data_IF_153783280427
#
_entry.id   IF_153783280427
#
_cell.length_a   1.000
_cell.length_b   1.000
_cell.length_c   1.000
_cell.angle_alpha   90.00
_cell.angle_beta   90.00
_cell.angle_gamma   90.00
#
_symmetry.space_group_name_H-M   'P 1'
#
loop_
_entity.id
_entity.type
_entity.pdbx_description
1 polymer ?
#
# COMPACT_ATOMS: atom_id res chain seq x y z
N UNK A 1 -40.56 4.52 32.52
CA UNK A 1 -41.48 5.34 33.27
C UNK A 1 -41.01 4.64 34.53
N UNK A 2 -41.41 5.47 35.35
CA UNK A 2 -41.00 6.73 35.50
C UNK A 2 -39.32 6.91 36.36
N UNK A 3 -38.66 8.19 36.27
CA UNK A 3 -38.59 9.55 36.67
C UNK A 3 -38.82 9.76 37.65
N UNK A 4 -37.94 10.54 38.43
CA UNK A 4 -37.37 12.06 39.89
C UNK A 4 -37.15 11.35 41.21
N UNK A 5 -35.81 12.34 41.57
CA UNK A 5 -35.06 12.99 42.87
C UNK A 5 -34.19 13.79 42.17
N UNK A 6 -34.37 14.94 42.85
CA UNK A 6 -34.07 15.88 43.38
C UNK A 6 -32.27 16.18 43.39
N UNK A 7 -31.78 17.25 43.31
CA UNK A 7 -31.84 18.53 44.24
C UNK A 7 -30.91 18.25 44.71
N UNK A 8 -30.24 19.60 45.53
CA UNK A 8 -30.52 21.00 45.70
C UNK A 8 -28.73 21.10 45.83
N UNK A 9 -28.15 22.43 45.06
CA UNK A 9 -27.70 24.03 45.45
C UNK A 9 -26.14 24.00 46.27
N UNK A 10 -26.36 25.37 45.91
CA UNK A 10 -25.15 26.11 46.50
C UNK A 10 -23.85 26.07 46.14
N UNK A 11 -22.40 26.88 46.51
CA UNK A 11 -22.73 28.19 46.62
C UNK A 11 -20.93 29.18 46.66
N UNK A 12 -20.50 30.29 45.82
CA UNK A 12 -19.53 30.92 46.26
C UNK A 12 -18.99 31.13 45.23
N UNK A 13 -18.47 32.38 44.25
CA UNK A 13 -17.83 33.56 44.93
C UNK A 13 -16.11 33.39 44.58
N UNK A 14 -14.98 34.10 44.18
CA UNK A 14 -15.43 35.93 43.71
C UNK A 14 -14.82 36.21 42.33
N UNK A 15 -14.84 36.53 41.07
CA UNK A 15 -15.03 38.26 41.16
C UNK A 15 -13.24 38.99 40.74
N UNK A 16 -13.73 40.06 40.14
CA UNK A 16 -12.41 41.13 39.49
C UNK A 16 -11.98 40.94 38.58
N UNK A 17 -11.92 41.76 37.42
CA UNK A 17 -11.20 42.00 36.11
C UNK A 17 -10.24 43.16 36.31
N UNK A 18 -9.19 42.89 35.67
CA UNK A 18 -8.52 44.61 35.17
C UNK A 18 -8.13 44.33 33.79
N UNK A 19 -8.05 45.10 32.92
CA UNK A 19 -7.57 45.68 31.85
C UNK A 19 -6.29 46.66 31.93
N UNK A 20 -4.99 46.59 30.69
CA UNK A 20 -4.15 47.57 30.18
C UNK A 20 -3.50 46.68 29.67
N UNK A 21 -3.52 46.74 28.54
CA UNK A 21 -3.11 47.93 27.08
C UNK A 21 -1.94 48.70 27.56
N UNK A 22 -0.48 48.55 26.29
CA UNK A 22 0.44 49.15 25.64
C UNK A 22 0.89 49.07 24.06
N UNK A 23 0.62 49.79 23.55
CA UNK A 23 1.64 50.45 22.08
C UNK A 23 2.65 50.17 21.65
N UNK A 24 3.65 50.09 20.81
CA UNK A 24 4.05 51.07 20.20
C UNK A 24 5.25 50.03 18.98
N UNK A 25 4.83 51.20 18.10
CA UNK A 25 5.33 51.44 16.47
C UNK A 25 6.87 50.33 16.11
N UNK A 26 7.48 50.21 15.38
CA UNK A 26 8.72 50.52 14.58
C UNK A 26 9.07 49.59 13.20
N UNK A 27 8.79 50.36 12.19
CA UNK A 27 8.60 49.44 11.11
C UNK A 27 10.25 49.91 10.06
N UNK A 28 10.94 49.32 9.47
CA UNK A 28 11.20 49.62 8.51
C UNK A 28 11.94 48.07 7.03
N UNK A 29 12.11 48.39 5.44
CA UNK A 29 12.27 47.26 5.00
C UNK A 29 13.57 47.26 4.73
N UNK A 30 13.95 46.23 3.77
CA UNK A 30 14.68 46.47 2.88
C UNK A 30 14.64 44.98 1.40
N UNK A 31 14.46 45.42 0.39
CA UNK A 31 14.50 44.35 -0.53
C UNK A 31 15.71 45.03 -1.36
N UNK A 32 16.22 44.39 -2.17
CA UNK A 32 17.34 44.57 -3.19
C UNK A 32 18.43 43.43 -3.98
N UNK A 33 18.35 43.24 -5.36
CA UNK A 33 19.25 42.21 -6.01
C UNK A 33 20.66 42.64 -6.09
N UNK A 34 21.63 42.01 -6.64
CA UNK A 34 21.73 41.38 -7.96
C UNK A 34 23.22 40.47 -7.98
N UNK A 35 23.01 39.62 -9.08
CA UNK A 35 23.74 38.84 -10.42
C UNK A 35 25.18 38.81 -10.03
N UNK A 36 25.58 37.09 -10.14
CA UNK A 36 26.30 36.80 -10.95
C UNK A 36 27.77 36.85 -11.12
N UNK A 37 28.90 36.12 -11.56
CA UNK A 37 30.18 35.59 -12.06
C UNK A 37 30.18 34.46 -12.57
N UNK A 38 30.63 34.45 -14.19
CA UNK A 38 30.75 32.86 -15.14
C UNK A 38 31.81 32.41 -14.75
N UNK A 39 32.14 31.05 -14.67
CA UNK A 39 33.39 30.49 -15.50
C UNK A 39 32.95 29.20 -15.93
N UNK A 40 33.07 29.10 -17.32
CA UNK A 40 33.18 27.58 -18.25
C UNK A 40 33.56 26.11 -17.57
N UNK A 41 33.34 25.18 -18.08
CA UNK A 41 34.21 24.15 -18.64
C UNK A 41 33.62 22.79 -19.16
N UNK A 42 32.65 22.27 -20.45
CA UNK A 42 32.76 21.22 -21.03
C UNK A 42 32.07 19.87 -20.02
N UNK A 43 30.93 19.38 -21.16
CA UNK A 43 30.48 19.53 -22.24
C UNK A 43 30.22 18.32 -22.66
N UNK A 44 28.62 17.80 -22.77
CA UNK A 44 28.20 16.39 -23.55
C UNK A 44 26.77 16.25 -23.60
N UNK A 45 25.95 16.64 -24.30
CA UNK A 45 24.41 16.20 -24.69
C UNK A 45 24.65 15.69 -25.81
N UNK A 46 23.60 14.38 -25.12
CA UNK A 46 23.46 13.55 -26.39
C UNK A 46 21.78 13.71 -26.57
N UNK A 47 21.23 13.97 -27.44
CA UNK A 47 19.72 13.94 -27.67
C UNK A 47 19.37 12.19 -28.11
N UNK A 48 18.35 12.27 -27.68
CA UNK A 48 17.82 10.57 -28.16
C UNK A 48 16.68 11.29 -28.84
N UNK A 49 16.52 10.45 -30.20
CA UNK A 49 15.57 10.02 -30.86
C UNK A 49 14.88 9.09 -31.32
N UNK A 50 13.73 8.76 -30.94
CA UNK A 50 12.96 7.48 -30.80
C UNK A 50 12.71 7.28 -32.84
N UNK A 51 13.00 5.58 -33.18
CA UNK A 51 12.57 5.09 -34.30
C UNK A 51 12.71 3.86 -34.14
N UNK A 52 12.21 2.72 -35.20
CA UNK A 52 10.45 2.41 -35.40
C UNK A 52 10.14 1.03 -34.75
N UNK A 53 8.78 0.58 -35.46
CA UNK A 53 8.57 -0.57 -35.28
C UNK A 53 9.03 -1.54 -36.58
N UNK A 54 8.91 -2.56 -36.66
CA UNK A 54 9.00 -4.16 -37.25
C UNK A 54 8.47 -5.12 -37.44
N UNK A 55 7.22 -5.80 -38.44
CA UNK A 55 6.58 -6.82 -38.67
C UNK A 55 7.08 -7.94 -39.73
N UNK A 56 7.00 -8.85 -39.82
CA UNK A 56 6.24 -10.04 -39.11
C UNK A 56 7.30 -11.38 -39.44
N UNK A 57 6.83 -12.37 -38.70
CA UNK A 57 6.74 -14.28 -39.59
C UNK A 57 6.19 -15.22 -38.62
N UNK A 58 5.24 -15.62 -38.85
CA UNK A 58 5.00 -16.87 -38.79
C UNK A 58 6.39 -18.25 -38.47
N UNK A 59 5.90 -19.13 -37.54
CA UNK A 59 5.88 -20.66 -38.40
C UNK A 59 5.19 -21.39 -36.69
N UNK A 60 4.11 -22.06 -37.14
CA UNK A 60 3.48 -23.20 -36.27
C UNK A 60 4.15 -24.49 -36.75
N UNK A 61 3.66 -25.10 -35.77
CA UNK A 61 3.78 -26.72 -35.59
C UNK A 61 2.55 -27.33 -34.42
N UNK A 62 1.77 -27.42 -34.80
CA UNK A 62 0.78 -28.97 -34.28
C UNK A 62 1.88 -30.09 -34.37
N UNK A 63 1.36 -30.93 -33.84
CA UNK A 63 0.32 -32.45 -34.33
C UNK A 63 -0.14 -33.18 -33.07
N UNK A 64 -1.25 -33.90 -34.04
CA UNK A 64 -2.45 -34.55 -33.05
C UNK A 64 -2.30 -35.49 -32.03
N UNK A 65 -3.47 -35.87 -30.80
CA UNK A 65 -4.14 -37.10 -31.07
C UNK A 65 -5.07 -36.73 -29.84
N UNK A 66 -6.24 -36.25 -29.98
CA UNK A 66 -7.52 -37.64 -30.61
C UNK A 66 -7.73 -38.49 -29.15
N UNK A 67 -9.20 -38.21 -29.36
CA UNK A 67 -10.10 -38.76 -28.22
C UNK A 67 -10.06 -40.15 -28.33
N UNK A 68 -11.04 -40.77 -26.59
CA UNK A 68 -12.16 -41.21 -26.53
C UNK A 68 -12.84 -41.25 -25.44
N UNK A 69 -14.18 -40.69 -25.71
CA UNK A 69 -15.28 -40.75 -24.88
C UNK A 69 -15.89 -42.29 -24.65
N UNK A 70 -16.40 -42.74 -23.51
CA UNK A 70 -16.94 -43.84 -23.72
C UNK A 70 -18.04 -43.88 -22.17
N UNK A 71 -18.91 -42.95 -22.01
CA UNK A 71 -19.88 -43.78 -20.68
C UNK A 71 -20.43 -44.65 -21.20
N UNK A 72 -21.26 -45.73 -19.78
CA UNK A 72 -21.87 -46.92 -19.59
C UNK A 72 -22.48 -46.82 -18.54
N UNK A 73 -23.64 -46.45 -18.30
CA UNK A 73 -24.47 -46.57 -16.87
C UNK A 73 -25.36 -47.95 -17.65
N UNK A 74 -25.63 -48.43 -16.18
CA UNK A 74 -26.74 -49.89 -16.66
C UNK A 74 -26.66 -50.03 -14.64
N UNK A 75 -28.58 -49.24 -14.16
CA UNK A 75 -29.10 -49.74 -13.01
C UNK A 75 -29.20 -51.48 -12.83
N UNK A 76 -29.50 -52.04 -11.69
CA UNK A 76 -30.59 -52.72 -11.18
C UNK A 76 -30.70 -53.72 -10.33
N UNK A 77 -31.08 -53.34 -9.09
CA UNK A 77 -31.16 -54.15 -7.98
C UNK A 77 -30.79 -55.37 -7.16
N UNK A 78 -30.98 -55.66 -5.61
CA UNK A 78 -30.51 -57.01 -5.30
C UNK A 78 -30.39 -56.70 -3.59
N UNK A 79 -31.38 -56.30 -2.65
CA UNK A 79 -31.55 -56.22 -1.04
C UNK A 79 -32.13 -57.12 -1.07
N UNK A 80 -32.02 -58.48 0.21
CA UNK A 80 -31.26 -57.85 1.21
C UNK A 80 -30.77 -59.01 2.58
N UNK A 81 -29.43 -58.61 3.15
CA UNK A 81 -30.31 -58.63 4.38
C UNK A 81 -29.09 -58.26 5.65
N UNK A 82 -29.04 -57.52 6.37
CA UNK A 82 -28.46 -57.49 7.61
C UNK A 82 -26.94 -57.82 8.28
N UNK A 83 -26.30 -57.05 8.77
CA UNK A 83 -25.67 -56.62 9.71
C UNK A 83 -25.23 -55.11 9.95
N UNK A 84 -25.64 -54.49 11.40
CA UNK A 84 -25.63 -53.55 11.82
C UNK A 84 -24.15 -52.50 12.24
N UNK A 85 -23.90 -51.52 12.35
CA UNK A 85 -22.85 -50.87 13.14
C UNK A 85 -22.11 -49.25 12.09
N UNK A 86 -22.99 -48.34 12.75
CA UNK A 86 -22.41 -46.73 11.99
C UNK A 86 -22.13 -46.39 13.26
N UNK A 87 -21.15 -44.97 13.26
CA UNK A 87 -20.24 -44.43 13.64
C UNK A 87 -20.12 -44.06 15.14
N UNK A 88 -18.93 -44.18 15.52
CA UNK A 88 -18.70 -42.85 16.95
C UNK A 88 -16.82 -42.48 16.95
N UNK A 89 -16.87 -40.82 16.69
CA UNK A 89 -16.96 -39.40 16.95
C UNK A 89 -16.49 -39.29 18.25
N UNK A 90 -16.24 -38.20 18.41
CA UNK A 90 -15.02 -37.48 19.27
C UNK A 90 -15.53 -37.76 20.89
N UNK A 91 -14.10 -38.07 21.50
CA UNK A 91 -14.19 -39.04 22.43
C UNK A 91 -14.14 -37.89 23.57
N UNK A 92 -15.71 -37.46 24.18
CA UNK A 92 -16.08 -36.88 25.47
C UNK A 92 -15.95 -37.49 26.69
N UNK A 93 -15.05 -36.69 27.34
CA UNK A 93 -14.41 -37.26 29.21
C UNK A 93 -16.16 -37.29 29.67
N UNK A 94 -15.99 -39.21 30.20
CA UNK A 94 -17.20 -39.77 31.08
C UNK A 94 -17.50 -39.33 32.48
N UNK A 95 -18.59 -38.87 33.06
CA UNK A 95 -19.01 -37.94 34.00
C UNK A 95 -20.30 -39.58 34.22
N UNK A 96 -20.09 -39.71 35.70
CA UNK A 96 -20.63 -40.79 36.35
C UNK A 96 -21.67 -39.94 36.94
N UNK A 97 -22.86 -40.48 37.44
CA UNK A 97 -24.34 -40.35 37.91
C UNK A 97 -24.40 -39.59 38.49
N UNK A 98 -23.22 -39.40 39.66
CA UNK A 98 -23.03 -38.70 41.02
C UNK A 98 -21.84 -37.46 40.80
N UNK A 99 -21.75 -37.40 40.20
CA UNK A 99 -20.80 -35.85 40.04
C UNK A 99 -19.25 -36.12 40.81
N UNK A 100 -18.63 -36.71 41.52
CA UNK A 100 -17.37 -37.00 42.02
C UNK A 100 -16.06 -37.31 40.63
N UNK A 101 -15.39 -36.31 40.41
CA UNK A 101 -13.94 -36.25 39.92
C UNK A 101 -12.91 -37.62 40.49
N UNK A 102 -13.09 -38.66 40.07
CA UNK A 102 -12.01 -39.71 40.18
C UNK A 102 -11.31 -39.70 39.68
N UNK A 103 -10.03 -39.18 39.66
CA UNK A 103 -8.99 -38.93 38.96
C UNK A 103 -8.13 -40.78 38.27
N UNK A 104 -8.39 -40.59 37.12
CA UNK A 104 -8.27 -41.78 36.75
C UNK A 104 -6.47 -41.64 36.92
N UNK A 105 -5.74 -43.14 37.67
CA UNK A 105 -4.65 -43.26 37.67
C UNK A 105 -3.99 -43.39 36.62
N UNK A 106 -2.82 -42.40 36.62
CA UNK A 106 -2.42 -42.65 35.42
C UNK A 106 -1.35 -44.05 35.29
N UNK A 107 -1.94 -45.12 33.97
CA UNK A 107 -0.46 -46.15 34.04
C UNK A 107 0.87 -45.46 33.85
N UNK A 108 1.55 -45.73 35.20
CA UNK A 108 3.00 -45.20 34.76
C UNK A 108 3.43 -46.32 33.97
N UNK A 109 3.32 -45.50 32.58
CA UNK A 109 4.46 -45.58 31.69
C UNK A 109 5.63 -45.70 32.09
N UNK A 110 6.51 -46.57 32.07
CA UNK A 110 7.84 -46.78 32.61
C UNK A 110 8.85 -46.31 31.94
N UNK A 111 9.55 -44.85 32.09
CA UNK A 111 10.34 -44.26 31.98
C UNK A 111 11.64 -45.31 31.31
N UNK A 112 11.16 -45.42 29.96
CA UNK A 112 12.58 -45.67 28.72
C UNK A 112 14.00 -45.20 29.41
N UNK A 113 14.58 -45.93 30.58
CA UNK A 113 15.74 -45.41 30.96
C UNK A 113 16.47 -46.35 29.56
N UNK A 114 17.85 -45.80 29.24
CA UNK A 114 18.73 -46.29 28.63
C UNK A 114 18.95 -47.61 29.12
N UNK A 115 19.20 -48.83 28.15
CA UNK A 115 18.98 -50.51 28.85
C UNK A 115 19.91 -50.83 29.71
N UNK A 116 20.01 -51.19 31.15
CA UNK A 116 21.00 -51.33 32.44
C UNK A 116 21.27 -52.51 31.38
N UNK A 117 23.04 -52.31 31.53
CA UNK A 117 24.11 -53.73 31.33
C UNK A 117 23.78 -54.96 32.45
N UNK A 118 24.59 -56.00 32.34
CA UNK A 118 24.64 -57.43 33.52
C UNK A 118 25.01 -56.60 34.45
N UNK A 119 25.78 -55.78 35.03
CA UNK A 119 26.14 -55.35 36.31
C UNK A 119 25.54 -54.23 36.57
N UNK A 120 24.02 -54.04 35.65
CA UNK A 120 23.15 -52.99 36.79
C UNK A 120 23.11 -51.36 35.81
N UNK A 121 24.80 -51.06 35.77
CA UNK A 121 24.92 -50.14 35.23
C UNK A 121 24.01 -49.85 34.06
N UNK A 122 23.87 -48.47 33.99
CA UNK A 122 23.38 -47.48 32.50
C UNK A 122 24.78 -46.95 32.00
N UNK A 123 25.02 -47.11 30.68
CA UNK A 123 25.87 -46.25 29.69
C UNK A 123 25.62 -44.89 30.34
N UNK A 124 27.48 -44.55 30.52
CA UNK A 124 27.51 -42.95 31.57
C UNK A 124 27.38 -43.41 32.92
N UNK A 125 27.00 -43.65 33.17
CA UNK A 125 26.97 -44.01 34.74
C UNK A 125 28.80 -43.80 35.36
N UNK A 126 28.50 -43.38 36.50
CA UNK A 126 29.78 -43.33 37.23
C UNK A 126 30.11 -44.63 37.29
N UNK A 127 31.50 -45.55 37.31
CA UNK A 127 32.05 -46.36 38.25
C UNK A 127 32.65 -46.22 39.46
N UNK A 128 34.18 -45.16 39.04
CA UNK A 128 34.92 -45.01 40.05
C UNK A 128 35.10 -44.04 39.75
N UNK A 129 35.29 -42.73 41.01
CA UNK A 129 35.66 -41.73 41.29
C UNK A 129 37.41 -41.67 41.59
N UNK A 130 38.61 -41.39 41.71
CA UNK A 130 40.00 -41.34 42.10
C UNK A 130 40.70 -40.15 42.04
N UNK A 131 41.03 -39.97 43.32
CA UNK A 131 41.51 -38.39 43.36
C UNK A 131 42.54 -38.13 44.52
N UNK A 132 43.81 -37.48 43.73
CA UNK A 132 45.15 -37.45 44.25
C UNK A 132 44.95 -36.07 44.61
N UNK A 133 45.67 -35.51 45.71
CA UNK A 133 46.20 -34.52 46.09
C UNK A 133 45.29 -33.08 45.61
N UNK A 134 43.66 -33.30 45.66
CA UNK A 134 42.00 -32.74 45.06
C UNK A 134 41.72 -31.99 46.60
N UNK A 135 42.09 -30.70 46.51
CA UNK A 135 41.35 -30.10 48.07
C UNK A 135 41.43 -30.43 49.16
N UNK A 136 40.82 -31.35 49.94
CA UNK A 136 40.64 -31.70 50.85
C UNK A 136 41.23 -33.29 50.77
N UNK A 137 41.16 -33.50 49.70
CA UNK A 137 42.08 -35.45 49.88
C UNK A 137 43.65 -35.59 49.24
N UNK A 138 44.21 -35.85 50.21
CA UNK A 138 45.71 -36.40 49.51
C UNK A 138 45.73 -37.49 48.89
N UNK A 139 44.78 -38.60 48.91
CA UNK A 139 44.04 -39.48 48.02
C UNK A 139 43.08 -40.63 48.53
N UNK A 140 42.11 -40.36 47.64
CA UNK A 140 40.97 -41.48 47.94
C UNK A 140 40.00 -42.00 46.62
N UNK A 141 39.54 -43.42 46.57
CA UNK A 141 39.31 -43.91 45.36
C UNK A 141 37.51 -44.29 46.17
N UNK A 142 36.67 -43.41 45.35
CA UNK A 142 34.97 -44.34 45.72
C UNK A 142 34.78 -45.29 44.68
N UNK A 143 34.10 -45.84 44.89
CA UNK A 143 33.67 -47.04 43.84
C UNK A 143 31.71 -47.12 43.60
N UNK A 144 30.99 -45.92 43.34
CA UNK A 144 29.53 -45.74 43.80
C UNK A 144 29.11 -46.71 42.65
N UNK A 145 27.34 -47.47 43.09
CA UNK A 145 26.87 -48.07 43.30
C UNK A 145 25.85 -47.96 41.55
N UNK A 146 25.44 -48.36 40.96
CA UNK A 146 24.46 -48.42 40.06
C UNK A 146 23.35 -47.74 39.98
N UNK A 147 22.91 -47.47 41.20
CA UNK A 147 21.60 -46.98 41.96
C UNK A 147 21.82 -45.42 42.38
N UNK A 148 21.05 -45.17 44.19
CA UNK A 148 21.11 -44.30 44.68
C UNK A 148 22.38 -44.58 45.39
N UNK A 149 23.47 -43.94 45.63
CA UNK A 149 24.51 -43.39 46.32
C UNK A 149 24.49 -41.93 47.02
N UNK A 150 24.51 -42.44 48.26
CA UNK A 150 24.58 -41.67 49.40
C UNK A 150 26.00 -41.06 50.01
N UNK A 151 26.07 -40.08 50.30
CA UNK A 151 27.94 -39.45 50.40
C UNK A 151 27.45 -38.61 52.18
N UNK A 152 27.72 -39.47 52.99
CA UNK A 152 27.77 -38.67 54.50
C UNK A 152 28.88 -38.35 55.18
N UNK A 153 29.46 -37.09 56.08
CA UNK A 153 30.27 -36.78 56.58
C UNK A 153 30.09 -35.94 57.21
N UNK A 154 30.57 -35.37 58.40
CA UNK A 154 30.48 -33.97 59.15
C UNK A 154 31.11 -32.86 57.79
N UNK A 155 30.69 -31.20 58.25
CA UNK A 155 31.18 -30.73 57.34
C UNK A 155 32.99 -30.05 57.35
N UNK A 156 33.08 -29.77 56.34
CA UNK A 156 34.68 -29.60 56.17
C UNK A 156 35.09 -31.12 55.99
N UNK A 157 34.74 -31.86 55.74
CA UNK A 157 35.38 -33.13 55.17
C UNK A 157 35.34 -32.95 53.61
N UNK A 158 35.07 -32.44 52.54
CA UNK A 158 35.08 -32.78 51.75
C UNK A 158 34.18 -32.99 50.67
N UNK A 159 32.81 -33.62 50.85
CA UNK A 159 31.80 -33.67 50.50
C UNK A 159 31.65 -33.09 49.20
N UNK A 160 31.50 -31.89 49.60
CA UNK A 160 31.09 -30.86 48.19
C UNK A 160 32.60 -30.82 47.20
N UNK A 161 33.67 -31.28 47.37
CA UNK A 161 34.38 -31.41 46.68
C UNK A 161 34.67 -32.40 45.97
N UNK A 162 33.78 -33.44 45.92
CA UNK A 162 33.21 -34.51 44.96
C UNK A 162 32.51 -34.37 44.07
N UNK A 163 31.36 -33.26 44.00
CA UNK A 163 30.41 -32.81 42.63
C UNK A 163 32.00 -31.87 42.24
N UNK A 164 32.66 -30.84 42.79
CA UNK A 164 33.89 -30.32 42.13
C UNK A 164 34.61 -30.92 41.06
N UNK A 165 35.22 -31.92 41.89
CA UNK A 165 35.86 -33.36 40.72
C UNK A 165 35.45 -34.03 39.39
N UNK A 166 33.94 -34.05 39.48
CA UNK A 166 32.78 -34.89 38.96
C UNK A 166 32.93 -33.55 37.41
N UNK A 167 32.58 -32.62 38.18
CA UNK A 167 32.25 -31.44 37.04
C UNK A 167 33.59 -31.49 36.36
N UNK A 168 34.97 -31.21 36.73
CA UNK A 168 36.26 -30.67 36.48
C UNK A 168 36.94 -31.86 35.82
N UNK A 169 37.06 -33.17 36.45
CA UNK A 169 37.42 -34.12 35.27
C UNK A 169 36.42 -34.43 34.11
N UNK A 170 35.02 -34.62 34.37
CA UNK A 170 34.12 -34.38 33.18
C UNK A 170 34.47 -33.32 31.77
N UNK A 171 35.61 -32.65 32.19
CA UNK A 171 36.27 -31.87 31.35
C UNK A 171 34.82 -30.55 31.22
N UNK A 172 33.72 -30.05 32.44
CA UNK A 172 33.47 -29.29 32.15
C UNK A 172 34.00 -27.88 32.54
N UNK A 173 34.07 -26.98 32.89
CA UNK A 173 34.37 -25.09 33.29
C UNK A 173 34.05 -24.95 34.52
N UNK A 174 34.76 -24.66 35.44
CA UNK A 174 34.81 -23.87 36.27
C UNK A 174 33.79 -23.13 37.23
N UNK A 175 33.11 -22.68 35.94
CA UNK A 175 32.57 -21.43 36.35
C UNK A 175 30.77 -21.95 36.92
N UNK A 176 30.80 -23.67 36.04
CA UNK A 176 29.28 -24.05 36.38
C UNK A 176 29.58 -24.30 38.15
N UNK A 177 30.34 -24.10 38.87
CA UNK A 177 30.96 -24.55 39.87
C UNK A 177 30.65 -23.62 41.48
N UNK A 178 30.33 -22.09 40.71
CA UNK A 178 30.29 -20.76 41.43
C UNK A 178 31.44 -20.68 42.27
N UNK A 179 32.33 -21.55 42.89
CA UNK A 179 33.07 -21.49 43.49
C UNK A 179 34.48 -20.68 43.33
N UNK A 180 35.04 -20.81 42.34
CA UNK A 180 36.61 -20.62 41.94
C UNK A 180 36.33 -20.95 40.86
N UNK A 181 37.04 -19.61 39.65
CA UNK A 181 37.34 -19.39 38.14
C UNK A 181 38.67 -20.39 37.28
N UNK A 182 39.36 -20.26 38.48
CA UNK A 182 40.79 -21.20 38.21
C UNK A 182 40.85 -22.67 38.82
N UNK A 183 41.56 -23.40 37.86
CA UNK A 183 41.25 -25.04 37.68
C UNK A 183 42.72 -24.88 38.66
N UNK A 184 43.75 -24.29 39.01
CA UNK A 184 44.72 -24.74 39.70
C UNK A 184 44.12 -24.30 41.17
N UNK A 185 43.00 -23.59 41.65
CA UNK A 185 42.58 -23.39 42.57
C UNK A 185 42.27 -24.80 43.73
N UNK A 186 41.84 -26.06 42.40
CA UNK A 186 41.40 -27.19 43.36
C UNK A 186 42.68 -28.17 43.64
N UNK A 187 43.87 -27.37 43.26
CA UNK A 187 44.92 -28.66 43.90
C UNK A 187 45.02 -28.29 45.87
N UNK A 188 44.74 -29.54 46.50
CA UNK A 188 45.44 -29.07 47.93
C UNK A 188 46.49 -28.10 48.25
N UNK A 189 46.02 -27.56 48.92
CA UNK A 189 47.44 -26.48 49.10
C UNK A 189 48.04 -26.91 49.83
N UNK A 190 49.68 -26.66 49.46
CA UNK A 190 51.25 -27.39 49.62
C UNK A 190 51.42 -28.07 48.51
N UNK A 191 50.34 -28.47 47.99
CA UNK A 191 50.74 -30.17 46.82
C UNK A 191 51.06 -28.94 45.17
N UNK A 192 52.49 -29.33 44.94
CA UNK A 192 52.36 -28.69 43.39
C UNK A 192 51.70 -29.45 42.43
N UNK A 193 50.84 -30.52 42.31
CA UNK A 193 50.33 -31.18 41.01
C UNK A 193 48.75 -32.37 41.60
N UNK A 194 48.01 -32.40 41.38
CA UNK A 194 47.39 -33.33 41.47
C UNK A 194 46.21 -33.87 40.33
N UNK A 195 45.44 -34.80 40.35
CA UNK A 195 44.74 -35.31 39.17
C UNK A 195 43.49 -36.02 39.79
N UNK A 196 42.52 -35.94 38.71
CA UNK A 196 41.02 -36.74 39.10
C UNK A 196 40.76 -37.53 37.81
N UNK A 197 40.51 -38.53 38.34
CA UNK A 197 40.60 -40.03 37.19
C UNK A 197 38.92 -40.43 37.44
N UNK A 198 38.20 -40.24 36.44
CA UNK A 198 36.72 -40.39 36.47
C UNK A 198 36.65 -42.08 35.64
N UNK A 199 36.17 -43.14 36.00
CA UNK A 199 35.77 -44.28 35.12
C UNK A 199 34.37 -44.01 35.14
N UNK A 200 33.60 -43.74 33.23
CA UNK A 200 32.17 -43.88 32.84
C UNK A 200 31.74 -45.28 32.39
N UNK A 201 30.77 -45.52 32.55
CA UNK A 201 30.36 -47.16 31.96
C UNK A 201 30.27 -47.30 30.52
N UNK A 202 30.65 -47.98 29.59
CA UNK A 202 30.47 -47.62 28.24
C UNK A 202 29.07 -48.09 28.15
N UNK A 203 28.58 -48.04 27.02
CA UNK A 203 27.81 -48.57 25.60
C UNK A 203 27.82 -50.11 25.99
N UNK A 204 26.43 -50.81 26.13
CA UNK A 204 26.79 -52.28 26.22
C UNK A 204 28.18 -52.73 25.27
N UNK A 205 28.95 -54.39 25.36
CA UNK A 205 29.71 -54.61 24.11
C UNK A 205 31.09 -53.77 24.59
N UNK A 206 30.97 -51.78 24.93
CA UNK A 206 32.19 -51.11 24.93
C UNK A 206 32.70 -51.39 26.10
N UNK A 207 33.91 -51.00 26.07
CA UNK A 207 35.18 -51.15 27.46
C UNK A 207 34.50 -49.45 27.87
N UNK A 208 35.02 -49.23 29.15
CA UNK A 208 34.48 -48.15 30.30
C UNK A 208 35.50 -47.35 29.55
N UNK A 209 34.95 -45.93 29.90
CA UNK A 209 36.10 -44.94 29.51
C UNK A 209 36.55 -44.43 30.64
N UNK A 210 38.30 -44.33 31.26
CA UNK A 210 38.95 -44.17 32.09
C UNK A 210 39.42 -42.58 31.99
N UNK A 211 38.47 -41.31 32.09
CA UNK A 211 38.93 -39.70 31.62
C UNK A 211 39.58 -39.20 33.10
N UNK A 212 40.83 -39.18 33.08
CA UNK A 212 42.05 -38.44 33.80
C UNK A 212 42.34 -37.27 33.41
N UNK A 213 42.32 -36.15 34.76
CA UNK A 213 42.57 -34.94 34.04
C UNK A 213 43.76 -34.11 34.88
N UNK A 214 44.87 -34.23 35.16
CA UNK A 214 45.86 -33.90 35.73
C UNK A 214 45.63 -32.41 35.99
N UNK A 215 46.45 -31.96 37.28
CA UNK A 215 46.22 -30.39 37.65
C UNK A 215 47.24 -30.07 37.82
N UNK A 216 47.96 -29.18 37.79
CA UNK A 216 48.83 -28.14 38.01
C UNK A 216 48.69 -26.94 39.47
N UNK A 217 49.05 -26.75 40.22
CA UNK A 217 49.33 -25.44 41.23
C UNK A 217 49.94 -24.22 40.64
N UNK A 218 51.00 -24.11 39.78
CA UNK A 218 51.71 -23.44 39.24
C UNK A 218 51.23 -22.76 37.56
N UNK A 219 50.70 -23.39 36.63
CA UNK A 219 50.09 -23.43 35.61
C UNK A 219 48.28 -23.16 35.62
N UNK A 220 47.60 -22.28 35.01
CA UNK A 220 46.29 -22.34 34.45
C UNK A 220 46.30 -23.44 33.48
N UNK A 221 46.84 -24.30 32.80
CA UNK A 221 46.83 -25.24 32.18
C UNK A 221 46.55 -26.66 32.46
N UNK A 222 45.46 -27.78 32.12
CA UNK A 222 45.45 -28.77 32.77
C UNK A 222 45.46 -29.98 31.71
N UNK A 223 46.44 -31.03 31.75
CA UNK A 223 46.21 -32.25 30.47
C UNK A 223 45.05 -32.81 30.58
N UNK A 224 44.82 -33.53 29.87
CA UNK A 224 43.48 -34.47 29.54
C UNK A 224 43.68 -35.50 28.87
N UNK A 225 43.51 -36.95 29.82
CA UNK A 225 43.83 -38.07 29.12
C UNK A 225 42.65 -39.20 29.12
N UNK A 226 41.93 -39.51 28.03
CA UNK A 226 40.91 -40.90 27.48
C UNK A 226 42.04 -42.30 27.94
N UNK A 227 41.22 -43.17 28.56
CA UNK A 227 42.07 -44.66 28.76
C UNK A 227 43.64 -44.27 28.67
N UNK A 228 44.02 -43.19 29.02
CA UNK A 228 46.07 -43.42 29.33
C UNK A 228 47.10 -42.45 27.71
N UNK A 229 45.60 -42.30 27.16
CA UNK A 229 46.16 -41.56 25.55
C UNK A 229 46.14 -40.09 25.99
N UNK A 230 46.82 -39.13 25.52
CA UNK A 230 46.63 -38.04 25.79
C UNK A 230 45.48 -37.55 24.69
N UNK A 231 44.73 -36.79 24.68
CA UNK A 231 43.35 -36.12 24.23
C UNK A 231 43.06 -35.36 24.38
N UNK A 232 42.19 -34.37 23.39
CA UNK A 232 41.56 -33.04 23.37
C UNK A 232 40.42 -33.05 24.28
N UNK A 233 40.42 -31.25 24.88
CA UNK A 233 39.03 -31.28 25.74
C UNK A 233 37.68 -31.36 24.40
N UNK A 234 37.54 -31.44 23.83
CA UNK A 234 36.97 -31.63 22.25
C UNK A 234 36.51 -32.98 22.44
N UNK A 235 37.29 -34.01 22.28
CA UNK A 235 37.45 -35.22 22.21
C UNK A 235 36.65 -36.06 23.78
N UNK A 236 36.54 -35.20 24.94
CA UNK A 236 36.25 -35.88 25.92
C UNK A 236 34.46 -35.29 26.21
N UNK A 237 34.22 -34.01 25.34
CA UNK A 237 33.19 -33.33 25.19
C UNK A 237 32.29 -33.96 24.55
N UNK A 238 32.69 -34.04 23.01
CA UNK A 238 31.80 -35.44 22.12
C UNK A 238 31.69 -37.17 22.66
N UNK A 239 32.11 -37.34 23.64
CA UNK A 239 32.37 -38.59 24.32
C UNK A 239 31.20 -38.27 25.59
N UNK A 240 31.04 -36.99 25.97
CA UNK A 240 29.94 -37.06 27.28
C UNK A 240 28.91 -37.13 26.41
N UNK A 241 28.72 -36.35 25.05
CA UNK A 241 27.80 -35.91 24.83
C UNK A 241 26.81 -37.44 23.85
N UNK A 242 27.68 -38.37 23.43
CA UNK A 242 27.59 -39.85 23.08
C UNK A 242 26.78 -40.58 24.17
N UNK A 243 26.87 -40.15 25.38
CA UNK A 243 26.50 -40.77 26.41
C UNK A 243 25.42 -40.26 27.34
N UNK A 244 25.53 -38.79 26.69
CA UNK A 244 24.26 -37.86 27.32
C UNK A 244 24.24 -37.44 28.20
N UNK A 245 25.98 -37.53 28.94
CA UNK A 245 26.17 -36.99 30.09
C UNK A 245 26.07 -35.88 30.43
N UNK A 246 25.03 -35.02 30.54
CA UNK A 246 24.98 -33.06 31.00
C UNK A 246 25.00 -32.98 32.26
N UNK A 247 26.60 -32.55 32.65
CA UNK A 247 26.98 -31.88 33.64
C UNK A 247 27.04 -30.34 34.03
N UNK A 248 26.52 -29.47 33.02
CA UNK A 248 26.78 -28.22 32.40
C UNK A 248 24.86 -28.05 32.34
N UNK A 249 24.99 -28.69 33.06
CA UNK A 249 22.81 -28.21 32.96
C UNK A 249 22.17 -28.60 34.94
N UNK A 250 21.33 -27.50 35.03
CA UNK A 250 21.47 -26.90 36.70
C UNK A 250 20.40 -28.07 36.73
N UNK A 251 19.37 -28.88 36.17
CA UNK A 251 18.83 -29.89 36.71
C UNK A 251 19.11 -30.92 36.73
N UNK A 252 20.18 -31.63 36.23
CA UNK A 252 20.76 -32.59 36.10
C UNK A 252 22.00 -32.79 37.41
N UNK A 253 22.59 -31.49 37.36
CA UNK A 253 23.78 -31.42 38.33
C UNK A 253 23.72 -30.30 38.89
N UNK A 254 23.19 -29.97 39.83
CA UNK A 254 23.13 -28.99 40.85
C UNK A 254 24.32 -28.85 41.99
N UNK A 255 25.56 -28.01 42.21
CA UNK A 255 26.11 -27.69 42.82
C UNK A 255 25.66 -26.77 43.76
N UNK A 256 26.38 -26.80 45.13
CA UNK A 256 25.74 -26.59 46.25
C UNK A 256 25.61 -24.78 46.38
N UNK A 257 26.71 -23.84 45.38
CA UNK A 257 27.06 -22.82 45.24
C UNK A 257 26.05 -22.00 44.18
N UNK A 258 25.23 -23.01 43.61
CA UNK A 258 24.27 -22.88 42.11
C UNK A 258 22.71 -22.76 42.32
N UNK A 259 22.42 -23.58 44.06
CA UNK A 259 21.02 -23.63 44.42
C UNK A 259 20.18 -22.50 44.25
N UNK A 260 20.81 -21.40 44.43
CA UNK A 260 19.96 -19.78 44.21
C UNK A 260 19.97 -19.68 42.64
N UNK A 261 20.64 -19.80 42.01
CA UNK A 261 20.69 -19.71 40.49
C UNK A 261 19.72 -20.39 39.73
N UNK A 262 19.16 -21.83 40.08
CA UNK A 262 18.29 -22.38 40.08
C UNK A 262 16.91 -21.97 40.13
N UNK A 263 17.09 -21.71 41.49
CA UNK A 263 15.37 -21.05 42.24
C UNK A 263 15.36 -19.51 41.03
N UNK A 264 16.23 -18.89 40.96
CA UNK A 264 15.95 -17.71 39.95
C UNK A 264 15.21 -17.99 39.00
N UNK A 265 15.56 -19.02 38.10
CA UNK A 265 14.97 -19.37 36.73
C UNK A 265 13.96 -18.87 36.27
N UNK A 266 13.62 -18.59 35.05
CA UNK A 266 12.09 -18.29 34.64
C UNK A 266 11.66 -19.85 33.94
N UNK A 267 10.34 -19.70 34.67
CA UNK A 267 9.32 -20.60 33.86
C UNK A 267 10.02 -21.39 32.21
N UNK A 268 10.58 -20.44 31.71
CA UNK A 268 11.13 -20.92 29.93
C UNK A 268 12.59 -21.47 30.38
N UNK A 269 13.12 -20.94 31.22
CA UNK A 269 14.55 -21.19 31.24
C UNK A 269 14.25 -23.10 31.63
N UNK A 270 13.59 -22.49 32.95
CA UNK A 270 13.74 -24.26 33.76
C UNK A 270 12.58 -24.86 32.33
N UNK A 271 12.00 -25.19 31.70
CA UNK A 271 11.58 -26.01 30.48
C UNK A 271 12.86 -25.94 29.46
N UNK A 272 13.39 -25.21 29.19
CA UNK A 272 14.96 -25.38 28.10
C UNK A 272 15.62 -26.39 28.97
N UNK A 273 16.16 -25.80 30.37
CA UNK A 273 16.92 -26.78 30.78
C UNK A 273 15.96 -28.31 30.88
N UNK A 274 15.24 -28.29 31.66
CA UNK A 274 13.97 -29.96 31.72
C UNK A 274 14.23 -30.83 30.29
N UNK A 275 14.01 -29.89 28.70
CA UNK A 275 13.28 -30.42 28.04
C UNK A 275 14.86 -31.18 26.96
N UNK A 276 16.38 -30.64 27.95
CA UNK A 276 17.62 -30.92 27.22
C UNK A 276 18.40 -31.74 28.53
N UNK A 277 17.65 -31.76 29.71
CA UNK A 277 18.30 -33.00 30.51
C UNK A 277 17.08 -34.09 30.75
N UNK A 278 15.86 -34.44 29.92
CA UNK A 278 15.08 -35.21 30.30
C UNK A 278 14.24 -35.32 29.08
N UNK A 279 14.63 -34.29 28.39
CA UNK A 279 13.57 -34.37 26.67
C UNK A 279 14.25 -35.59 25.37
N UNK A 280 13.71 -35.57 24.58
CA UNK A 280 14.70 -36.29 23.51
C UNK A 280 15.88 -35.41 22.66
N UNK A 281 16.87 -35.68 22.31
CA UNK A 281 17.69 -35.33 21.91
C UNK A 281 16.93 -34.47 20.96
N UNK A 282 16.71 -34.48 20.15
CA UNK A 282 15.58 -33.97 19.21
C UNK A 282 14.78 -32.73 19.36
N UNK A 283 14.52 -32.97 20.98
CA UNK A 283 13.49 -31.66 21.18
C UNK A 283 13.58 -30.86 21.42
N UNK A 284 15.07 -30.31 21.92
CA UNK A 284 15.43 -28.66 21.87
C UNK A 284 15.88 -28.28 20.77
N UNK A 285 16.23 -29.08 19.71
CA UNK A 285 16.38 -28.52 18.25
C UNK A 285 15.30 -28.03 17.58
N UNK A 286 14.46 -28.80 17.50
CA UNK A 286 12.55 -29.05 17.01
C UNK A 286 12.10 -27.84 17.64
N UNK A 287 12.14 -27.31 19.18
CA UNK A 287 11.81 -26.09 20.02
C UNK A 287 12.46 -24.94 19.23
N UNK A 288 13.93 -24.66 19.11
CA UNK A 288 14.62 -23.46 18.84
C UNK A 288 14.32 -23.58 17.02
N UNK A 289 13.80 -24.90 16.76
CA UNK A 289 13.45 -24.58 15.04
C UNK A 289 12.00 -24.11 14.84
N UNK A 290 11.06 -24.47 15.66
CA UNK A 290 10.02 -23.99 15.87
C UNK A 290 10.19 -21.95 16.55
N UNK A 291 10.42 -22.03 17.21
CA UNK A 291 10.48 -20.67 17.22
C UNK A 291 11.62 -19.41 16.32
N UNK A 292 11.86 -20.15 15.45
CA UNK A 292 12.62 -19.67 14.45
C UNK A 292 11.98 -19.32 13.31
N UNK A 293 11.13 -20.28 13.10
CA UNK A 293 9.72 -20.58 11.91
C UNK A 293 9.14 -19.42 12.27
N UNK A 294 8.50 -19.29 13.79
CA UNK A 294 7.22 -18.65 14.45
C UNK A 294 8.07 -17.13 13.98
N UNK A 295 9.58 -16.36 14.32
CA UNK A 295 9.59 -15.40 14.20
C UNK A 295 9.89 -15.19 12.38
N UNK A 296 9.72 -16.05 11.53
CA UNK A 296 10.00 -15.96 10.04
C UNK A 296 8.31 -15.86 9.37
N UNK A 297 7.42 -16.62 9.74
CA UNK A 297 5.75 -16.41 9.84
C UNK A 297 5.66 -15.06 10.02
N UNK A 298 5.70 -14.66 11.24
CA UNK A 298 5.40 -13.39 11.63
C UNK A 298 6.14 -12.06 10.93
N UNK A 299 7.55 -12.19 10.22
CA UNK A 299 7.90 -11.26 9.47
C UNK A 299 7.30 -11.38 8.07
N UNK A 300 7.33 -12.20 7.24
CA UNK A 300 6.22 -12.59 6.34
C UNK A 300 5.00 -12.14 6.22
N UNK A 301 4.39 -12.42 7.42
CA UNK A 301 2.74 -11.64 7.81
C UNK A 301 2.38 -10.20 7.85
N UNK A 302 3.62 -9.62 8.24
CA UNK A 302 4.11 -8.32 8.48
C UNK A 302 3.96 -7.89 6.65
N UNK A 303 4.96 -7.93 6.18
CA UNK A 303 5.56 -8.12 5.02
C UNK A 303 4.38 -8.46 4.01
N UNK A 304 3.43 -8.82 4.11
CA UNK A 304 2.39 -9.20 3.63
C UNK A 304 0.67 -8.59 3.25
N UNK A 305 0.84 -7.87 4.74
CA UNK A 305 0.40 -6.99 5.13
C UNK A 305 0.80 -5.17 4.66
N UNK A 306 1.53 -5.32 4.87
CA UNK A 306 2.24 -3.80 3.79
C UNK A 306 1.91 -3.86 2.44
N UNK A 307 2.54 -5.27 1.89
CA UNK A 307 2.34 -5.13 0.40
C UNK A 307 1.26 -5.08 -0.16
N UNK A 308 -0.09 -5.52 0.54
CA UNK A 308 -1.56 -5.47 0.78
C UNK A 308 -1.54 -3.90 0.32
N UNK A 309 -1.36 -3.40 1.23
CA UNK A 309 -1.84 -1.69 1.93
C UNK A 309 -1.42 -1.06 0.49
N UNK A 310 0.16 -1.42 -0.12
CA UNK A 310 0.54 -0.60 -1.41
C UNK A 310 -0.15 -1.19 -2.30
N UNK A 311 -0.59 -2.24 -2.52
CA UNK A 311 -1.40 -2.78 -3.72
C UNK A 311 -2.73 -2.28 -3.91
N UNK A 312 -3.33 -1.52 -2.89
CA UNK A 312 -4.64 -0.95 -2.73
C UNK A 312 -4.49 0.38 -2.73
N UNK A 313 -3.18 1.21 -2.61
CA UNK A 313 -2.93 2.00 -2.62
C UNK A 313 -2.39 2.98 -4.33
N UNK A 314 -1.80 1.45 -4.87
CA UNK A 314 -1.64 1.84 -6.14
C UNK A 314 -3.07 0.96 -6.91
N UNK A 315 -4.04 0.68 -6.22
CA UNK A 315 -5.05 0.85 -7.27
C UNK A 315 -5.88 1.97 -7.56
N UNK A 316 -5.60 2.38 -5.87
CA UNK A 316 -6.50 3.55 -5.99
C UNK A 316 -6.46 4.71 -6.76
N UNK A 317 -4.75 4.65 -7.04
CA UNK A 317 -4.19 5.65 -7.63
C UNK A 317 -4.58 5.49 -9.13
N UNK A 318 -3.95 4.03 -9.55
CA UNK A 318 -4.90 3.81 -11.00
C UNK A 318 -6.38 3.92 -11.33
N UNK A 319 -7.40 4.01 -10.68
CA UNK A 319 -8.72 4.57 -10.67
C UNK A 319 -8.39 5.86 -11.18
N UNK A 320 -7.91 6.76 -10.59
CA UNK A 320 -7.38 8.59 -10.41
C UNK A 320 -7.43 8.71 -12.17
N UNK A 321 -6.02 8.18 -12.22
CA UNK A 321 -5.43 8.10 -13.44
C UNK A 321 -6.52 7.67 -14.66
N UNK A 322 -7.21 6.46 -14.77
CA UNK A 322 -8.36 6.02 -15.56
C UNK A 322 -9.36 7.36 -15.86
N UNK A 323 -9.62 7.80 -14.80
CA UNK A 323 -11.25 8.99 -14.99
C UNK A 323 -10.34 10.32 -15.22
N UNK A 324 -8.79 11.09 -15.19
CA UNK A 324 -8.38 11.79 -16.23
C UNK A 324 -8.42 11.15 -17.43
N UNK A 325 -7.64 10.02 -18.11
CA UNK A 325 -7.37 9.71 -18.91
C UNK A 325 -9.36 9.88 -19.95
N UNK A 326 -10.03 9.34 -19.17
CA UNK A 326 -11.38 8.96 -20.13
C UNK A 326 -11.65 10.79 -20.15
N UNK A 327 -11.46 11.61 -19.15
CA UNK A 327 -12.10 13.40 -19.08
C UNK A 327 -11.07 13.85 -20.50
N UNK A 328 -9.65 13.75 -20.50
CA UNK A 328 -8.82 13.74 -21.79
C UNK A 328 -9.41 13.94 -23.11
N UNK A 329 -9.65 12.48 -23.39
CA UNK A 329 -10.41 11.84 -24.22
C UNK A 329 -11.67 12.28 -24.75
N UNK A 330 -12.51 12.77 -23.73
CA UNK A 330 -14.04 13.16 -23.65
C UNK A 330 -13.40 15.01 -24.35
N UNK A 331 -12.47 15.86 -23.59
CA UNK A 331 -12.40 17.04 -23.98
C UNK A 331 -11.35 16.32 -25.27
N UNK A 332 -10.88 15.88 -25.83
CA UNK A 332 -10.50 15.53 -27.16
C UNK A 332 -11.33 15.60 -28.49
N UNK A 333 -12.50 14.85 -27.99
CA UNK A 333 -13.63 14.52 -28.93
C UNK A 333 -14.20 16.27 -28.84
N UNK A 334 -15.17 16.76 -28.35
CA UNK A 334 -15.14 17.87 -27.87
C UNK A 334 -14.42 19.06 -28.79
N UNK A 335 -13.39 19.13 -28.75
CA UNK A 335 -12.32 20.09 -29.43
C UNK A 335 -12.27 19.48 -30.96
N UNK A 336 -12.51 18.28 -30.94
CA UNK A 336 -12.32 17.67 -32.82
C UNK A 336 -13.98 18.61 -33.44
N UNK A 337 -15.09 18.05 -32.16
CA UNK A 337 -16.39 18.41 -32.77
C UNK A 337 -16.52 20.08 -32.89
N UNK A 338 -16.23 20.64 -32.18
CA UNK A 338 -15.97 22.17 -32.42
C UNK A 338 -15.20 22.70 -33.57
N UNK A 339 -14.00 21.88 -33.56
CA UNK A 339 -13.28 22.54 -35.01
C UNK A 339 -13.85 22.17 -36.49
N UNK A 340 -15.19 20.91 -36.01
CA UNK A 340 -15.71 20.81 -37.31
C UNK A 340 -16.54 21.98 -37.50
N UNK A 341 -17.48 22.18 -36.11
CA UNK A 341 -18.74 22.70 -36.07
C UNK A 341 -17.91 24.86 -36.55
N UNK A 342 -16.73 25.34 -36.35
CA UNK A 342 -16.09 26.47 -36.49
C UNK A 342 -16.31 26.39 -38.04
N UNK A 343 -16.44 25.22 -38.62
CA UNK A 343 -16.19 24.81 -40.57
C UNK A 343 -17.28 25.41 -41.07
N UNK A 344 -18.16 24.79 -40.40
CA UNK A 344 -19.95 24.46 -40.81
C UNK A 344 -20.70 25.73 -40.17
N UNK A 345 -20.15 26.25 -39.51
CA UNK A 345 -21.59 27.51 -39.38
C UNK A 345 -21.23 28.35 -40.44
N UNK A 346 -19.93 29.09 -40.69
CA UNK A 346 -19.97 30.15 -42.17
C UNK A 346 -20.34 29.62 -43.41
N UNK A 347 -20.42 28.46 -43.41
CA UNK A 347 -20.64 27.45 -44.63
C UNK A 347 -22.36 27.56 -44.46
N UNK A 348 -22.96 27.18 -43.67
CA UNK A 348 -24.29 27.21 -43.19
C UNK A 348 -25.04 28.95 -43.69
N UNK A 349 -24.29 30.30 -43.22
CA UNK A 349 -24.15 31.17 -43.28
C UNK A 349 -24.33 31.81 -44.61
N UNK A 350 -23.17 31.06 -45.14
CA UNK A 350 -23.10 31.80 -46.60
C UNK A 350 -24.39 30.75 -47.54
N UNK A 351 -24.68 29.00 -47.15
CA UNK A 351 -25.83 28.58 -47.46
C UNK A 351 -27.24 29.73 -47.59
N UNK A 352 -27.65 30.00 -46.66
CA UNK A 352 -28.61 30.55 -46.00
C UNK A 352 -28.60 32.30 -47.04
N UNK A 353 -27.43 32.93 -46.70
CA UNK A 353 -27.19 34.27 -47.31
C UNK A 353 -27.40 33.49 -49.32
N UNK A 354 -26.82 32.94 -49.74
CA UNK A 354 -26.47 32.76 -51.48
C UNK A 354 -28.35 32.11 -51.66
N UNK A 355 -29.32 31.38 -50.41
CA UNK A 355 -31.21 31.73 -50.79
C UNK A 355 -31.65 32.82 -50.67
N UNK A 356 -31.32 33.53 -49.69
CA UNK A 356 -32.07 34.83 -49.71
C UNK A 356 -31.73 35.38 -50.83
N UNK A 357 -30.18 35.75 -50.93
CA UNK A 357 -29.99 36.19 -52.47
C UNK A 357 -30.90 35.46 -53.58
N UNK A 358 -30.61 34.29 -54.33
CA UNK A 358 -31.80 33.79 -55.12
C UNK A 358 -33.18 34.41 -54.61
N UNK A 359 -33.63 34.18 -54.43
CA UNK A 359 -35.30 34.64 -53.74
C UNK A 359 -35.34 36.07 -54.05
N UNK A 360 -34.06 36.89 -54.21
CA UNK A 360 -34.26 38.23 -54.03
C UNK A 360 -33.89 38.69 -55.67
N UNK A 361 -33.42 37.37 -56.32
CA UNK A 361 -32.73 37.57 -57.68
C UNK A 361 -33.98 37.17 -58.79
N UNK A 362 -35.36 36.39 -57.92
CA UNK A 362 -35.61 35.58 -58.90
C UNK A 362 -37.07 36.97 -58.78
N UNK A 363 -37.11 37.60 -57.45
CA UNK A 363 -38.44 38.55 -57.45
C UNK A 363 -37.92 40.05 -57.91
N UNK A 364 -36.96 40.20 -58.37
CA UNK A 364 -36.17 41.32 -59.33
C UNK A 364 -36.14 40.63 -60.69
N UNK A 365 -36.17 40.01 -61.40
CA UNK A 365 -36.37 39.46 -62.45
C UNK A 365 -38.25 39.43 -62.62
N UNK A 366 -38.75 39.22 -61.96
CA UNK A 366 -40.48 39.01 -62.05
C UNK A 366 -41.12 40.47 -62.11
N UNK A 367 -40.73 41.32 -61.00
CA UNK A 367 -40.55 42.41 -61.07
C UNK A 367 -40.24 43.55 -62.55
N UNK A 368 -39.08 42.91 -62.64
CA UNK A 368 -38.46 43.51 -63.76
C UNK A 368 -39.13 43.07 -64.98
N UNK A 369 -39.74 42.11 -65.50
CA UNK A 369 -40.46 41.63 -66.40
C UNK A 369 -42.28 42.01 -66.23
N UNK A 370 -42.50 42.18 -64.93
CA UNK A 370 -43.50 42.92 -64.93
C UNK A 370 -43.89 44.47 -64.81
N UNK A 371 -42.61 44.83 -64.99
CA UNK A 371 -42.19 46.59 -65.09
C UNK A 371 -42.05 46.93 -66.87
N UNK A 372 -41.82 45.67 -67.41
CA UNK A 372 -41.95 45.97 -68.72
C UNK A 372 -43.10 45.72 -69.33
N UNK A 373 -43.52 44.63 -69.15
CA UNK A 373 -44.82 44.47 -69.65
C UNK A 373 -45.99 45.51 -69.59
N UNK A 374 -45.60 46.41 -67.74
CA UNK A 374 -46.96 48.17 -67.91
C UNK A 374 -45.79 48.96 -68.56
N UNK A 375 -44.95 49.13 -68.45
CA UNK A 375 -44.52 49.96 -69.92
C UNK A 375 -45.07 50.07 -71.27
N UNK A 376 -44.85 48.21 -71.90
CA UNK A 376 -45.43 48.40 -73.18
C UNK A 376 -46.90 48.24 -73.36
N UNK A 377 -47.51 47.84 -72.25
CA UNK A 377 -48.76 48.54 -71.83
C UNK A 377 -49.41 49.88 -72.31
N UNK A 378 -48.55 50.56 -71.64
CA UNK A 378 -48.84 52.20 -71.29
C UNK A 378 -48.50 53.18 -72.34
N UNK A 379 -47.23 52.21 -73.63
CA UNK A 379 -46.78 52.53 -74.35
C UNK A 379 -48.11 53.15 -75.59
N UNK A 380 -49.05 52.83 -75.76
CA UNK A 380 -50.70 53.80 -76.06
C UNK A 380 -51.15 54.92 -75.23
N UNK A 381 -50.77 54.49 -73.80
CA UNK A 381 -51.17 55.51 -73.28
C UNK A 381 -50.36 57.04 -73.13
N UNK A 382 -49.16 56.60 -73.15
CA UNK A 382 -47.55 57.70 -73.24
C UNK A 382 -48.20 58.54 -74.68
N UNK A 383 -48.06 57.73 -76.25
CA UNK A 383 -48.44 57.94 -77.14
C UNK A 383 -49.96 58.61 -77.38
N UNK A 384 -50.94 58.57 -76.63
CA UNK A 384 -51.68 59.43 -76.79
C UNK A 384 -51.66 60.58 -75.59
N UNK A 385 -51.04 60.61 -74.54
CA UNK A 385 -50.48 61.55 -73.73
C UNK A 385 -50.02 62.82 -74.70
N UNK A 386 -48.82 62.07 -75.32
CA UNK A 386 -47.94 63.09 -76.04
C UNK A 386 -48.82 63.78 -77.53
N UNK A 387 -50.13 62.77 -78.15
CA UNK A 387 -50.99 63.38 -79.18
C UNK A 387 -51.78 64.23 -78.77
N UNK A 388 -51.81 64.69 -77.28
CA UNK A 388 -53.17 65.39 -76.26
C UNK A 388 -52.30 66.42 -75.92
N UNK A 389 -50.46 66.20 -75.96
CA UNK A 389 -50.01 67.72 -76.06
C UNK A 389 -49.90 68.65 -77.21
N UNK A 390 -49.90 67.57 -78.15
CA UNK A 390 -49.81 68.71 -79.25
C UNK A 390 -50.88 69.60 -79.51
N UNK A 391 -51.87 68.89 -79.24
CA UNK A 391 -53.45 69.14 -79.80
C UNK A 391 -53.74 70.46 -78.43
N UNK A 392 -53.03 70.04 -77.62
CA UNK A 392 -53.21 71.14 -76.78
C UNK A 392 -52.16 72.63 -76.77
N UNK A 393 -50.85 72.49 -77.08
CA UNK A 393 -50.06 73.78 -78.15
C UNK A 393 -51.23 73.84 -79.23
N UNK A 394 -51.67 73.43 -80.14
CA UNK A 394 -52.45 73.53 -81.33
C UNK A 394 -53.74 74.36 -80.54
N UNK A 395 -54.70 73.92 -79.79
CA UNK A 395 -55.17 74.91 -78.75
C UNK A 395 -55.20 75.77 -78.20
N UNK A 396 -54.14 76.18 -78.03
CA UNK A 396 -53.45 77.37 -77.19
C UNK A 396 -53.13 78.42 -77.90
N UNK A 397 -52.24 77.45 -79.47
CA UNK A 397 -52.36 78.87 -80.41
C UNK A 397 -53.60 79.42 -81.53
N UNK A 398 -54.31 78.47 -80.94
CA UNK A 398 -55.76 79.01 -81.60
C UNK A 398 -56.76 79.62 -80.43
N UNK A 399 -56.32 79.99 -79.21
CA UNK A 399 -56.78 80.75 -78.01
C UNK A 399 -56.21 82.19 -78.10
N UNK A 400 -54.73 81.82 -78.55
CA UNK A 400 -53.86 83.10 -78.64
C UNK A 400 -54.60 84.26 -80.25
N UNK A 401 -54.27 83.41 -80.56
CA UNK A 401 -54.94 84.19 -82.17
C UNK A 401 -56.46 84.55 -82.12
N UNK A 402 -57.76 83.93 -81.11
CA UNK A 402 -58.91 84.50 -81.01
C UNK A 402 -58.51 85.57 -80.16
N UNK A 403 -57.49 85.67 -78.88
CA UNK A 403 -57.17 86.39 -78.17
C UNK A 403 -56.62 88.37 -78.73
N UNK A 404 -55.61 87.63 -79.95
CA UNK A 404 -55.53 88.84 -80.57
C UNK A 404 -56.18 89.20 -81.43
N UNK A 405 -57.19 88.84 -81.94
CA UNK A 405 -58.32 88.91 -83.03
C UNK A 405 -59.42 89.85 -81.97
N UNK A 406 -60.25 89.60 -81.04
CA UNK A 406 -60.67 90.47 -79.70
C UNK A 406 -60.18 91.22 -79.46
N UNK A 407 -58.85 91.73 -79.07
CA UNK A 407 -58.04 92.71 -79.00
C UNK A 407 -58.24 94.09 -79.96
N UNK A 408 -57.69 92.97 -80.81
CA UNK A 408 -58.14 94.22 -82.54
C UNK A 408 -59.32 94.62 -82.75
N UNK A 409 -60.54 93.99 -82.27
CA UNK A 409 -61.98 94.00 -82.09
C UNK A 409 -62.40 95.25 -81.42
N UNK A 410 -61.48 94.92 -80.06
CA UNK A 410 -61.75 95.73 -79.32
C UNK A 410 -61.27 97.48 -79.44
N UNK A 411 -60.30 97.18 -79.91
CA UNK A 411 -59.29 98.61 -80.21
C UNK A 411 -59.83 99.21 -81.30
N UNK A 412 -60.81 98.41 -82.56
CA UNK A 412 -61.18 99.02 -83.19
C UNK A 412 -62.66 100.04 -83.05
N UNK A 413 -63.27 99.29 -82.06
CA UNK A 413 -64.46 100.01 -80.92
C UNK A 413 -63.88 101.04 -80.26
N UNK A 414 -62.82 100.81 -79.90
CA UNK A 414 -62.31 102.15 -78.94
C UNK A 414 -61.83 103.10 -79.65
N UNK A 415 -61.18 103.00 -81.18
CA UNK A 415 -61.10 104.13 -82.11
C UNK A 415 -62.36 104.82 -82.31
N UNK A 416 -63.27 103.78 -82.69
CA UNK A 416 -65.11 104.26 -83.25
C UNK A 416 -65.68 105.34 -82.17
N UNK A 417 -65.11 104.84 -80.54
CA UNK A 417 -65.81 105.89 -79.63
C UNK A 417 -64.95 106.79 -79.47
N UNK A 418 -63.66 107.31 -80.14
CA UNK A 418 -63.10 108.52 -79.59
C UNK A 418 -63.44 109.71 -81.21
N UNK A 419 -63.51 108.70 -82.26
CA UNK A 419 -64.87 109.56 -82.92
C UNK A 419 -65.47 110.41 -82.49
N UNK A 420 -66.70 109.62 -82.01
CA UNK A 420 -67.69 109.93 -81.79
C UNK A 420 -67.45 111.18 -80.55
N UNK A 421 -66.85 110.86 -79.39
CA UNK A 421 -66.32 111.93 -78.37
C UNK A 421 -65.96 113.24 -79.51
N UNK A 422 -65.13 113.52 -80.50
CA UNK A 422 -64.41 114.10 -81.05
C UNK A 422 -66.10 115.06 -82.13
N UNK A 423 -67.14 114.16 -82.41
CA UNK A 423 -68.02 114.74 -82.78
C UNK A 423 -69.02 115.35 -81.91
N UNK A 424 -69.03 115.30 -81.42
CA UNK A 424 -69.75 115.76 -79.66
C UNK A 424 -69.45 116.59 -79.34
N UNK A 425 -67.85 117.12 -79.67
CA UNK A 425 -67.32 118.28 -79.08
C UNK A 425 -67.47 119.32 -79.81
N UNK A 426 -67.21 118.95 -81.13
CA UNK A 426 -67.44 120.02 -81.99
C UNK A 426 -68.65 120.48 -82.52
N UNK A 427 -69.57 119.75 -82.19
CA UNK A 427 -71.07 120.38 -81.95
C UNK A 427 -71.61 121.35 -80.77
N UNK A 428 -71.21 121.11 -79.51
CA UNK A 428 -71.25 122.01 -78.55
C UNK A 428 -71.05 123.36 -78.72
N UNK A 429 -69.81 123.68 -79.87
CA UNK A 429 -68.81 124.74 -80.07
C UNK A 429 -69.75 125.86 -81.08
N UNK A 430 -71.23 125.12 -81.24
CA UNK A 430 -71.87 125.80 -82.84
C UNK A 430 -72.74 126.59 -82.26
N UNK A 431 -73.66 125.76 -81.04
CA UNK A 431 -74.64 126.28 -80.19
C UNK A 431 -75.05 127.14 -79.16
N UNK A 432 -74.08 128.06 -79.41
CA UNK A 432 -74.10 129.47 -78.10
C UNK A 432 -73.65 130.38 -78.52
N UNK A 433 -73.69 130.74 -79.41
CA UNK A 433 -73.47 132.15 -80.24
C UNK A 433 -74.72 132.49 -81.10
N UNK A 434 -76.13 132.36 -80.88
CA UNK A 434 -77.30 133.02 -81.21
C UNK A 434 -77.92 133.59 -80.78
N UNK A 435 -79.30 134.56 -80.15
CA UNK A 435 -79.96 135.24 -79.34
C UNK A 435 -79.67 134.65 -77.71
N UNK A 436 -79.61 136.16 -76.68
CA UNK A 436 -80.20 137.40 -77.22
C UNK A 436 -79.94 138.78 -76.36
#
# INVERSE_FOLDING_TARGET
MPRRTRAELQEGDTDSLKENSALSNGVKDSVKKEKVKDEKGKGKARRIEPEPLDEESDQTQADDNADVDADGDVDADGDPENVDGSPRSRKRTRVNAEGDFAPSTPKREQVATLPRDADGFIPGSIVRIQLHNFLTYDWVEFRPGPYLNMILGPNGTGKSSIACAICLGLNWPPSILGRANEISSFVKHGKESGYIEIELKGAKGQKNLVIRRNLSAKSKSSTLTLNGQSCTGKEITNRMAKLNVQVGNLCSFLPQDKVSEFAQMTPQQLLRETQRAAGDVNLSNWHDTLITAGKELKNLQDKSSDEQERLKTMQERNSQLERDVQRYQERKRIEKDIDVLKVLIPVNEYHEAKERYQKAKDRQRELHARVRKLKDRNAPAHAKLEQLAVQHKEYEKAREKKKTASRQKFQQMKNKWGENDKLVRLLVHFCFFSDH
#
